data_IF_316557777729
#
_entry.id   IF_316557777729
#
_cell.length_a   1.000
_cell.length_b   1.000
_cell.length_c   1.000
_cell.angle_alpha   90.00
_cell.angle_beta   90.00
_cell.angle_gamma   90.00
#
_symmetry.space_group_name_H-M   'P 1'
#
loop_
_entity.id
_entity.type
_entity.pdbx_description
1 polymer ?
#
# COMPACT_ATOMS: atom_id res chain seq x y z
N UNK A 1 53.86 -3.32 17.69
CA UNK A 1 52.84 -2.29 17.88
C UNK A 1 52.60 -2.17 15.96
N UNK A 2 51.54 -2.35 15.63
CA UNK A 2 50.45 -1.97 15.15
C UNK A 2 49.60 -2.86 15.22
N UNK A 3 48.37 -2.22 15.59
CA UNK A 3 47.02 -3.11 15.69
C UNK A 3 46.15 -3.09 14.49
N UNK A 4 45.93 -4.71 14.37
CA UNK A 4 44.16 -4.42 13.45
C UNK A 4 43.05 -4.06 14.12
N UNK A 5 42.68 -3.33 13.36
CA UNK A 5 41.47 -3.18 13.87
C UNK A 5 40.86 -3.65 12.63
N UNK A 6 39.91 -4.74 13.40
CA UNK A 6 38.97 -5.51 12.81
C UNK A 6 37.53 -4.42 13.54
N UNK A 7 37.16 -3.58 13.03
CA UNK A 7 35.81 -3.25 12.88
C UNK A 7 34.93 -3.61 12.31
N UNK A 8 34.56 -4.92 13.08
CA UNK A 8 33.03 -5.87 12.85
C UNK A 8 31.68 -4.63 13.09
N UNK A 9 32.12 -3.96 12.45
CA UNK A 9 30.46 -3.23 11.89
C UNK A 9 29.49 -4.95 11.70
N UNK A 10 28.82 -4.55 12.84
CA UNK A 10 27.93 -6.03 12.43
C UNK A 10 27.14 -5.55 11.63
N UNK A 11 27.27 -6.00 10.35
CA UNK A 11 26.07 -5.23 9.47
C UNK A 11 24.52 -5.73 10.06
N UNK A 12 23.81 -4.71 10.49
CA UNK A 12 22.37 -4.76 10.53
C UNK A 12 21.64 -5.35 9.55
N UNK A 13 20.91 -6.82 9.82
CA UNK A 13 20.32 -7.73 8.85
C UNK A 13 19.53 -6.50 7.95
N UNK A 14 19.38 -6.66 6.32
CA UNK A 14 18.45 -5.63 5.97
C UNK A 14 16.72 -5.92 6.30
N UNK A 15 16.76 -4.48 6.76
CA UNK A 15 15.27 -4.49 7.16
C UNK A 15 14.49 -4.42 5.93
N UNK A 16 13.59 -5.64 6.27
CA UNK A 16 12.55 -5.98 5.05
C UNK A 16 12.78 -6.82 4.09
N UNK A 17 13.49 -8.22 3.84
CA UNK A 17 13.81 -8.67 2.88
C UNK A 17 12.45 -9.28 2.54
N UNK A 18 11.47 -9.62 2.93
CA UNK A 18 10.01 -9.90 2.04
C UNK A 18 8.97 -9.02 2.91
N UNK A 19 8.31 -8.45 2.05
CA UNK A 19 6.79 -7.59 2.47
C UNK A 19 5.73 -8.79 2.00
N UNK A 20 5.72 -9.79 1.83
CA UNK A 20 4.74 -10.43 1.30
C UNK A 20 3.79 -10.68 2.61
N UNK A 21 2.45 -10.60 2.66
CA UNK A 21 1.53 -10.78 3.70
C UNK A 21 0.10 -10.64 3.33
N UNK A 22 -0.98 -9.64 4.20
CA UNK A 22 -2.01 -9.29 4.35
C UNK A 22 -1.49 -8.39 4.96
N UNK A 23 -1.51 -6.57 4.22
CA UNK A 23 -1.89 -5.68 4.65
C UNK A 23 -2.93 -4.91 4.89
N UNK A 24 -3.18 -3.70 5.92
CA UNK A 24 -4.55 -2.97 5.72
C UNK A 24 -3.65 -1.66 4.95
N UNK A 25 -4.04 -1.27 4.01
CA UNK A 25 -3.81 -0.19 3.16
C UNK A 25 -4.78 0.77 3.97
N UNK A 26 -4.44 2.01 4.05
CA UNK A 26 -5.70 3.07 4.14
C UNK A 26 -4.82 4.83 3.37
N UNK A 27 -5.96 5.16 3.00
CA UNK A 27 -5.03 6.37 2.18
C UNK A 27 -6.58 7.34 2.53
N UNK A 28 -5.97 8.85 2.09
CA UNK A 28 -6.65 9.76 2.27
C UNK A 28 -6.72 10.76 1.23
N UNK A 29 -7.87 10.72 0.74
CA UNK A 29 -8.68 11.83 -0.82
C UNK A 29 -9.40 13.03 -0.04
N UNK A 30 -9.00 14.41 -0.73
CA UNK A 30 -10.16 15.07 -1.02
C UNK A 30 -11.39 15.20 -1.71
N UNK A 31 -12.29 15.35 -1.92
CA UNK A 31 -13.51 15.26 -2.98
C UNK A 31 -14.28 16.42 -2.92
N UNK A 32 -13.52 16.79 -4.16
CA UNK A 32 -14.03 18.55 -4.31
C UNK A 32 -15.57 18.62 -4.46
N UNK A 33 -16.44 18.03 -5.08
CA UNK A 33 -17.51 17.64 -5.35
C UNK A 33 -18.39 17.59 -3.88
N UNK A 34 -17.66 16.77 -2.82
CA UNK A 34 -18.36 17.08 -1.76
C UNK A 34 -17.92 18.11 -0.49
N UNK A 35 -16.91 18.61 -0.70
CA UNK A 35 -16.39 19.81 0.05
C UNK A 35 -15.07 19.35 1.25
N UNK A 36 -14.94 17.36 1.44
CA UNK A 36 -14.48 17.04 2.20
C UNK A 36 -13.23 16.02 2.20
N UNK A 37 -12.92 15.71 3.08
CA UNK A 37 -11.29 14.45 3.20
C UNK A 37 -12.37 13.34 3.59
N UNK A 38 -11.85 12.38 2.59
CA UNK A 38 -12.70 11.37 3.12
C UNK A 38 -10.98 9.99 3.30
N UNK A 39 -11.25 9.18 4.48
CA UNK A 39 -10.73 8.15 4.26
C UNK A 39 -10.94 6.60 3.60
N UNK A 40 -10.08 5.81 2.89
CA UNK A 40 -10.46 4.40 2.71
C UNK A 40 -9.49 3.61 2.98
N UNK A 41 -9.91 2.55 3.28
CA UNK A 41 -8.89 1.37 4.07
C UNK A 41 -9.46 0.38 2.56
N UNK A 42 -8.52 -0.78 2.50
CA UNK A 42 -8.67 -2.25 2.29
C UNK A 42 -7.51 -3.08 2.64
N UNK A 43 -8.11 -4.39 2.80
CA UNK A 43 -7.10 -4.97 3.06
C UNK A 43 -6.65 -5.56 1.98
N UNK A 44 -5.17 -5.69 1.61
CA UNK A 44 -4.57 -6.30 0.59
C UNK A 44 -3.46 -7.04 0.48
N UNK A 45 -3.45 -7.68 -0.28
CA UNK A 45 -2.66 -9.33 -0.48
C UNK A 45 -1.40 -8.58 -1.24
N UNK A 46 -0.19 -8.50 -0.53
CA UNK A 46 0.95 -8.21 -1.10
C UNK A 46 1.76 -9.17 -1.68
N UNK A 47 2.35 -9.44 -2.54
CA UNK A 47 3.54 -10.73 -3.03
C UNK A 47 4.60 -9.65 -3.33
N UNK A 48 5.82 -10.08 -2.94
CA UNK A 48 7.11 -9.90 -2.98
C UNK A 48 7.66 -10.80 -3.96
N UNK A 49 8.43 -10.60 -5.10
CA UNK A 49 9.01 -11.03 -6.34
C UNK A 49 10.52 -10.23 -6.66
N UNK A 50 11.51 -10.67 -6.10
CA UNK A 50 12.35 -9.63 -6.37
C UNK A 50 12.32 -8.51 -5.98
N UNK A 51 12.78 -7.51 -6.91
CA UNK A 51 12.34 -6.03 -6.13
C UNK A 51 11.31 -5.47 -6.40
N UNK A 52 10.22 -6.55 -6.62
CA UNK A 52 8.74 -6.16 -7.42
C UNK A 52 7.49 -6.55 -6.25
N UNK A 53 7.20 -5.60 -5.94
CA UNK A 53 5.53 -5.89 -4.89
C UNK A 53 4.17 -5.82 -5.79
N UNK A 54 3.42 -6.67 -5.80
CA UNK A 54 2.23 -6.71 -6.14
C UNK A 54 1.21 -6.51 -4.82
N UNK A 55 0.42 -5.17 -5.47
CA UNK A 55 -0.63 -5.22 -3.60
C UNK A 55 -1.98 -5.46 -4.82
N UNK A 56 -2.80 -6.19 -4.35
CA UNK A 56 -4.52 -6.66 -4.60
C UNK A 56 -5.62 -6.54 -3.58
N UNK A 57 -6.25 -6.11 -3.52
CA UNK A 57 -7.63 -6.03 -2.41
C UNK A 57 -8.07 -7.02 -2.26
N UNK A 58 -8.40 -7.41 -1.35
CA UNK A 58 -9.00 -8.80 -1.29
C UNK A 58 -10.33 -8.42 -1.28
N UNK A 59 -11.33 -9.30 -2.03
CA UNK A 59 -12.68 -9.25 -2.02
C UNK A 59 -13.32 -9.22 -0.66
N UNK A 60 -14.61 -8.17 -1.01
CA UNK A 60 -15.07 -7.47 0.43
C UNK A 60 -14.54 -6.67 0.99
N UNK A 61 -13.17 -6.62 1.00
CA UNK A 61 -12.22 -5.90 2.05
C UNK A 61 -11.96 -4.44 1.70
N UNK A 62 -13.55 -3.64 1.77
CA UNK A 62 -12.93 -2.57 1.28
C UNK A 62 -13.82 -1.44 2.20
N UNK A 63 -13.23 -0.51 2.38
CA UNK A 63 -14.73 0.08 3.31
C UNK A 63 -15.37 1.65 2.22
N UNK A 64 -15.09 1.36 0.79
CA UNK A 64 -15.85 1.60 -0.17
C UNK A 64 -16.48 -0.16 -1.06
N UNK A 65 -17.32 -0.07 -1.04
CA UNK A 65 -17.51 -1.44 -1.55
C UNK A 65 -17.14 -1.69 -3.05
N UNK A 66 -17.09 -2.89 -3.64
CA UNK A 66 -16.80 -3.10 -5.32
C UNK A 66 -15.82 -1.80 -5.91
N UNK A 67 -14.50 -1.43 -4.89
CA UNK A 67 -13.75 -0.65 -5.28
C UNK A 67 -12.30 -1.33 -5.29
N UNK A 68 -11.62 -1.91 -6.67
CA UNK A 68 -10.89 -2.69 -6.35
C UNK A 68 -9.68 -1.55 -6.49
N UNK A 69 -8.76 -2.12 -5.26
CA UNK A 69 -7.03 -1.31 -5.91
C UNK A 69 -6.04 -2.02 -5.76
N UNK A 70 -5.43 -1.79 -6.61
CA UNK A 70 -3.97 -2.11 -7.28
C UNK A 70 -2.93 -1.90 -7.20
N UNK A 71 -1.58 -2.20 -6.80
CA UNK A 71 -0.68 -1.71 -6.27
C UNK A 71 0.13 -2.55 -7.23
N UNK A 72 1.28 -1.52 -8.07
CA UNK A 72 2.64 -2.19 -8.94
C UNK A 72 4.02 -1.35 -8.33
N UNK A 73 4.58 -2.21 -7.90
CA UNK A 73 5.40 -1.26 -6.95
C UNK A 73 7.24 -1.86 -6.97
N UNK A 74 7.91 -1.05 -6.92
CA UNK A 74 9.20 -1.64 -6.66
C UNK A 74 10.22 -1.57 -5.31
N UNK A 75 10.45 -1.98 -5.09
CA UNK A 75 11.49 -1.27 -3.50
C UNK A 75 12.88 -1.37 -3.86
N UNK A 76 13.46 -0.47 -3.37
CA UNK A 76 15.28 -0.31 -3.33
C UNK A 76 14.97 0.07 -1.72
N UNK A 77 16.21 -1.15 -1.38
CA UNK A 77 15.94 -0.79 0.44
C UNK A 77 15.49 -0.24 1.02
N UNK A 78 15.02 0.29 1.37
CA UNK A 78 13.82 0.73 2.79
C UNK A 78 12.72 1.97 1.74
N UNK A 79 12.60 1.70 0.62
CA UNK A 79 11.85 3.26 -0.47
C UNK A 79 11.05 2.16 -1.22
N UNK A 80 10.10 2.43 -1.19
CA UNK A 80 9.27 1.62 -2.07
C UNK A 80 8.31 2.80 -2.90
N UNK A 81 8.34 2.49 -4.15
CA UNK A 81 7.80 3.10 -5.17
C UNK A 81 6.84 2.78 -6.21
N UNK A 82 5.91 3.16 -7.44
CA UNK A 82 5.28 2.72 -7.95
C UNK A 82 3.79 3.34 -8.74
N UNK A 83 3.30 2.48 -9.36
CA UNK A 83 1.81 3.03 -9.19
C UNK A 83 1.01 2.32 -8.60
N UNK A 84 -0.30 3.20 -8.68
CA UNK A 84 -1.97 3.09 -7.96
C UNK A 84 -2.31 2.65 -8.79
N UNK A 85 -3.57 2.24 -9.04
CA UNK A 85 -4.76 2.19 -9.57
C UNK A 85 -6.09 1.20 -8.97
N UNK A 86 -7.56 2.44 -8.75
CA UNK A 86 -8.53 2.08 -8.14
C UNK A 86 -9.71 2.05 -9.42
N UNK A 87 -10.29 1.40 -9.32
CA UNK A 87 -11.61 1.28 -10.30
C UNK A 87 -12.67 1.56 -9.23
N UNK A 88 -13.93 2.43 -9.13
CA UNK A 88 -15.18 2.69 -7.88
C UNK A 88 -15.90 1.85 -8.55
N UNK A 89 -16.59 1.38 -7.37
CA UNK A 89 -18.30 0.73 -7.55
C UNK A 89 -18.60 1.36 -8.96
N UNK A 90 -19.60 0.02 -9.83
CA UNK A 90 -19.96 0.58 -11.09
C UNK A 90 -21.65 0.99 -10.52
N UNK A 91 -22.19 0.55 -9.64
CA UNK A 91 -23.63 1.25 -8.68
C UNK A 91 -23.46 2.50 -7.81
N UNK A 92 -21.94 2.94 -7.94
CA UNK A 92 -21.60 3.72 -6.73
C UNK A 92 -21.71 5.16 -7.08
N UNK A 93 -21.15 6.02 -6.39
CA UNK A 93 -21.23 7.80 -6.80
C UNK A 93 -20.33 8.00 -8.01
N UNK A 94 -19.41 7.04 -7.84
CA UNK A 94 -17.97 7.40 -8.76
C UNK A 94 -18.18 6.72 -10.30
N UNK A 95 -19.51 5.57 -10.09
CA UNK A 95 -20.36 4.63 -11.47
C UNK A 95 -19.19 4.30 -12.18
N UNK A 96 -18.50 3.45 -11.42
CA UNK A 96 -16.85 2.71 -12.11
C UNK A 96 -15.97 3.25 -12.93
N UNK A 97 -15.69 4.44 -12.38
CA UNK A 97 -14.52 5.58 -12.84
C UNK A 97 -12.92 4.80 -11.92
N UNK A 98 -12.14 4.89 -13.06
CA UNK A 98 -10.98 4.42 -12.94
C UNK A 98 -10.29 5.69 -12.33
N UNK A 99 -9.41 5.66 -11.47
CA UNK A 99 -8.85 6.56 -10.91
C UNK A 99 -6.69 5.71 -10.90
N UNK A 100 -6.31 6.46 -11.26
CA UNK A 100 -5.08 6.25 -11.02
C UNK A 100 -3.48 7.50 -10.90
N UNK A 101 -2.61 6.75 -10.66
CA UNK A 101 -1.24 7.63 -10.54
C UNK A 101 -0.25 6.94 -9.50
N UNK A 102 0.66 8.03 -9.52
CA UNK A 102 2.30 7.26 -8.38
C UNK A 102 1.85 7.51 -7.28
N UNK A 103 2.68 7.11 -6.46
CA UNK A 103 2.89 6.70 -5.06
C UNK A 103 4.55 6.25 -4.64
N UNK A 104 4.97 6.53 -3.38
CA UNK A 104 6.08 7.19 -2.80
C UNK A 104 5.75 6.32 -1.45
N UNK A 105 6.71 5.33 -0.66
CA UNK A 105 6.41 5.07 0.62
C UNK A 105 7.91 4.75 1.32
N UNK A 106 8.17 5.00 2.41
CA UNK A 106 8.99 4.17 3.21
C UNK A 106 9.04 3.10 4.49
N UNK A 107 9.48 2.30 3.79
CA UNK A 107 9.28 1.24 4.97
C UNK A 107 10.19 1.31 6.15
N UNK A 108 9.69 1.41 7.15
CA UNK A 108 10.17 1.43 8.49
C UNK A 108 10.75 0.23 8.63
N UNK A 109 11.99 0.22 9.95
CA UNK A 109 13.13 -0.57 10.61
C UNK A 109 12.19 -1.97 10.54
N UNK A 110 11.25 -2.29 11.28
CA UNK A 110 10.34 -3.39 11.21
C UNK A 110 9.97 -4.34 10.43
N UNK A 111 9.83 -3.43 9.42
CA UNK A 111 9.25 -4.40 8.09
C UNK A 111 7.29 -4.31 7.83
N UNK A 112 7.07 -3.74 9.30
CA UNK A 112 5.36 -3.57 9.51
C UNK A 112 4.68 -2.84 9.01
N UNK A 113 5.46 -1.71 8.51
CA UNK A 113 4.65 -0.06 7.89
C UNK A 113 5.12 0.20 7.32
N UNK A 114 4.81 0.84 5.67
CA UNK A 114 5.15 1.87 5.19
C UNK A 114 4.31 2.59 5.01
N UNK A 115 4.90 3.76 4.82
CA UNK A 115 4.22 5.27 5.17
C UNK A 115 4.87 6.06 4.03
N UNK A 116 4.07 6.99 3.66
CA UNK A 116 4.45 7.73 2.26
C UNK A 116 3.51 8.68 1.61
N UNK A 117 3.09 9.08 0.32
CA UNK A 117 2.02 10.06 -0.33
C UNK A 117 1.97 9.04 -1.49
N UNK A 118 0.46 9.72 -2.17
CA UNK A 118 0.18 9.41 -3.34
C UNK A 118 -0.04 10.74 -4.54
N UNK A 119 0.15 10.40 -5.66
CA UNK A 119 -0.11 11.92 -6.57
C UNK A 119 -1.84 10.98 -7.24
N UNK A 120 -2.21 11.64 -7.72
CA UNK A 120 -3.36 11.41 -9.11
C UNK A 120 -4.25 12.70 -9.30
N UNK A 121 -5.11 12.05 -10.11
CA UNK A 121 -6.12 13.34 -10.33
C UNK A 121 -7.22 13.39 -9.80
N UNK A 122 -8.04 14.30 -10.01
CA UNK A 122 -9.55 14.58 -9.91
C UNK A 122 -10.22 15.03 -11.08
N UNK A 123 -11.77 14.62 -10.53
CA UNK A 123 -12.58 14.39 -11.67
C UNK A 123 -12.74 16.41 -12.39
N UNK A 124 -12.24 17.51 -11.62
CA UNK A 124 -12.00 18.68 -12.25
C UNK A 124 -10.57 18.58 -12.79
N UNK A 125 -9.68 17.59 -13.22
CA UNK A 125 -8.53 17.33 -13.83
C UNK A 125 -7.45 18.16 -12.83
N UNK A 126 -7.60 18.68 -11.63
CA UNK A 126 -6.37 19.03 -10.53
C UNK A 126 -5.75 17.82 -10.00
N UNK A 127 -4.72 17.95 -10.06
CA UNK A 127 -3.48 17.12 -9.51
C UNK A 127 -4.27 17.04 -7.93
N UNK A 128 -4.06 15.77 -7.33
CA UNK A 128 -4.14 15.37 -5.69
C UNK A 128 -3.33 14.85 -5.47
N UNK A 129 -3.04 14.98 -4.47
CA UNK A 129 -1.95 14.46 -3.23
C UNK A 129 -2.23 13.85 -2.14
N UNK A 130 -1.82 12.75 -1.03
CA UNK A 130 -2.62 12.53 -0.15
C UNK A 130 -1.45 11.85 0.71
N UNK A 131 -1.67 11.46 1.97
CA UNK A 131 -0.96 10.13 2.99
C UNK A 131 -1.68 8.92 2.46
N UNK A 132 -0.71 8.02 2.01
CA UNK A 132 -0.89 6.63 2.35
C UNK A 132 -0.51 5.89 2.99
N UNK A 133 -0.72 4.79 3.84
CA UNK A 133 -0.07 4.01 4.64
C UNK A 133 -0.28 2.50 4.03
N UNK A 134 0.40 1.42 4.81
CA UNK A 134 0.61 0.33 4.58
C UNK A 134 0.47 -0.31 6.10
N UNK A 135 -0.23 -0.97 6.82
CA UNK A 135 0.27 -1.51 7.99
C UNK A 135 -0.03 -3.15 7.71
N UNK A 136 1.62 -4.04 8.10
CA UNK A 136 1.09 -5.45 7.99
C UNK A 136 0.59 -6.53 9.33
N UNK A 137 -0.78 -6.87 8.44
CA UNK A 137 -1.91 -7.24 9.59
C UNK A 137 -1.09 -9.35 9.76
N UNK A 138 -1.09 -9.86 8.43
CA UNK A 138 -1.00 -11.41 8.47
C UNK A 138 0.52 -11.26 7.52
N UNK A 139 1.30 -12.32 7.76
CA UNK A 139 2.44 -12.66 6.97
C UNK A 139 2.14 -13.73 6.24
N UNK A 140 0.96 -14.19 6.41
CA UNK A 140 -0.01 -15.25 5.78
C UNK A 140 -0.20 -14.90 4.49
N UNK A 141 -0.12 -15.50 3.45
CA UNK A 141 -0.62 -15.53 2.01
C UNK A 141 -1.26 -16.82 1.46
N UNK A 142 -1.82 -17.57 2.34
CA UNK A 142 -2.68 -18.88 2.49
C UNK A 142 -3.69 -18.13 2.60
N UNK A 143 -4.82 -19.25 1.46
CA UNK A 143 -6.14 -19.20 1.42
C UNK A 143 -6.94 -18.74 2.51
N UNK A 144 -6.32 -19.44 3.27
CA UNK A 144 -7.29 -18.99 5.04
C UNK A 144 -7.34 -17.66 5.05
N UNK A 145 -6.24 -17.20 5.15
CA UNK A 145 -5.77 -16.12 5.58
C UNK A 145 -6.29 -14.99 4.46
N UNK A 146 -6.70 -15.16 3.20
CA UNK A 146 -7.16 -14.71 2.77
C UNK A 146 -8.58 -14.04 2.94
N UNK A 147 -9.17 -15.51 2.96
CA UNK A 147 -10.63 -15.96 3.69
C UNK A 147 -11.33 -14.98 4.64
N UNK A 148 -9.85 -14.81 5.68
CA UNK A 148 -9.93 -14.56 7.08
C UNK A 148 -10.39 -12.84 6.88
N UNK A 149 -9.62 -12.18 6.05
CA UNK A 149 -9.24 -11.09 5.57
C UNK A 149 -9.94 -10.67 4.76
N UNK A 150 -10.97 -11.25 3.69
CA UNK A 150 -12.55 -10.66 3.28
C UNK A 150 -13.31 -10.44 3.65
N UNK A 151 -13.09 -8.94 4.47
CA UNK A 151 -14.37 -8.52 5.22
C UNK A 151 -13.78 -7.05 4.99
N UNK A 152 -14.63 -6.48 5.09
CA UNK A 152 -14.37 -4.62 5.61
C UNK A 152 -13.59 -4.15 6.86
N UNK A 153 -12.56 -3.37 6.66
CA UNK A 153 -12.04 -3.42 7.81
C UNK A 153 -12.34 -2.15 8.72
N UNK A 154 -12.27 -2.62 9.87
CA UNK A 154 -12.48 -1.27 11.45
C UNK A 154 -11.96 -0.51 11.46
#
# INVERSE_FOLDING_TARGET
MTEAVEDGETAAQPVGDDCSGIWLSRYEFYSSSRDQTYDCKHYVLVVHRGNRLTAESLPGASTNPDSPLHLDLTVDRNIVTGTWTEQTASDGYYQGARYHGAIQLLVEPTGRRMAGKWVGFGKDFDVNTGPWELRLVDRSTTKAAVERYGRTPE
#
